data_IF_295702531563
#
_entry.id   IF_295702531563
#
_cell.length_a   1.000
_cell.length_b   1.000
_cell.length_c   1.000
_cell.angle_alpha   90.00
_cell.angle_beta   90.00
_cell.angle_gamma   90.00
#
_symmetry.space_group_name_H-M   'P 1'
#
loop_
_entity.id
_entity.type
_entity.pdbx_description
1 polymer ?
#
# COMPACT_ATOMS: atom_id res chain seq x y z
N UNK A 1 -5.47 2.47 -13.96
CA UNK A 1 -4.77 3.90 -13.72
C UNK A 1 -5.43 4.98 -13.89
N UNK A 2 -6.33 5.15 -15.00
CA UNK A 2 -7.38 6.47 -15.60
C UNK A 2 -7.68 6.75 -14.14
N UNK A 3 -8.76 5.86 -13.48
CA UNK A 3 -9.52 6.11 -12.74
C UNK A 3 -8.74 6.28 -11.18
N UNK A 4 -7.51 6.06 -10.86
CA UNK A 4 -6.73 6.86 -9.67
C UNK A 4 -6.41 8.88 -10.63
N UNK A 5 -6.59 8.92 -11.69
CA UNK A 5 -5.62 10.42 -12.31
C UNK A 5 -7.46 11.36 -12.01
N UNK A 6 -8.32 10.62 -12.36
CA UNK A 6 -9.98 11.10 -12.41
C UNK A 6 -10.11 11.48 -11.01
N UNK A 7 -10.20 10.58 -9.95
CA UNK A 7 -10.47 10.96 -8.58
C UNK A 7 -9.17 11.33 -7.62
N UNK A 8 -8.29 11.86 -8.43
CA UNK A 8 -7.14 12.50 -7.52
C UNK A 8 -6.39 12.08 -6.68
N UNK A 9 -6.11 10.68 -6.70
CA UNK A 9 -5.41 9.82 -5.91
C UNK A 9 -3.99 9.22 -6.31
N UNK A 10 -3.68 9.73 -8.23
CA UNK A 10 -2.35 9.99 -8.29
C UNK A 10 -1.82 10.83 -9.09
N UNK A 11 -0.95 11.56 -9.60
CA UNK A 11 -0.38 12.52 -10.23
C UNK A 11 0.48 11.89 -11.30
N UNK A 12 0.78 12.40 -12.37
CA UNK A 12 2.09 12.36 -13.20
C UNK A 12 3.14 12.57 -13.04
N UNK A 13 4.31 12.27 -12.54
CA UNK A 13 5.68 12.58 -12.08
C UNK A 13 6.38 13.10 -12.82
N UNK A 14 6.65 14.08 -12.51
CA UNK A 14 7.33 15.13 -13.29
C UNK A 14 8.36 15.03 -14.14
N UNK A 15 9.19 14.90 -15.37
CA UNK A 15 10.17 14.09 -16.16
C UNK A 15 11.17 14.62 -15.34
N UNK A 16 11.33 15.52 -14.85
CA UNK A 16 12.63 16.10 -14.07
C UNK A 16 12.54 15.11 -12.80
N UNK A 17 11.98 14.45 -12.28
CA UNK A 17 12.16 13.67 -11.14
C UNK A 17 12.37 12.40 -11.46
N UNK A 18 12.18 11.73 -12.41
CA UNK A 18 12.59 10.26 -12.87
C UNK A 18 13.62 9.97 -12.05
N UNK A 19 14.82 10.44 -11.89
CA UNK A 19 15.80 10.09 -11.70
C UNK A 19 16.44 10.59 -10.00
N UNK A 20 14.88 11.08 -9.41
CA UNK A 20 15.41 11.63 -7.96
C UNK A 20 15.74 10.10 -7.01
N UNK A 21 17.27 10.51 -7.03
CA UNK A 21 17.85 9.30 -5.48
C UNK A 21 17.24 9.09 -4.80
N UNK A 22 16.07 9.85 -4.19
CA UNK A 22 14.96 9.71 -2.88
C UNK A 22 13.84 9.05 -3.71
N UNK A 23 13.55 8.84 -4.72
CA UNK A 23 11.85 8.12 -5.47
C UNK A 23 12.46 6.32 -4.86
N UNK A 24 11.50 6.01 -4.16
CA UNK A 24 10.80 4.84 -3.85
C UNK A 24 9.66 4.46 -4.75
N UNK A 25 10.08 2.95 -5.27
CA UNK A 25 8.30 2.86 -6.14
C UNK A 25 8.27 1.32 -5.61
N UNK A 26 7.29 1.23 -5.40
CA UNK A 26 6.77 0.04 -4.67
C UNK A 26 5.77 -0.70 -5.92
N UNK A 27 6.31 -2.14 -5.73
CA UNK A 27 5.87 -3.00 -6.75
C UNK A 27 4.47 -3.29 -6.34
N UNK A 28 3.29 -3.52 -7.58
CA UNK A 28 2.33 -3.31 -8.11
C UNK A 28 1.75 -4.70 -8.75
N UNK A 29 1.09 -5.13 -8.21
CA UNK A 29 0.01 -6.62 -9.23
C UNK A 29 -1.48 -6.08 -8.94
N UNK A 30 -1.67 -6.44 -10.29
CA UNK A 30 -3.15 -6.73 -10.40
C UNK A 30 -3.76 -7.96 -9.59
N UNK A 31 -4.87 -7.77 -9.14
CA UNK A 31 -5.65 -8.54 -8.50
C UNK A 31 -7.28 -9.44 -8.52
N UNK A 32 -7.33 -10.14 -9.56
CA UNK A 32 -8.73 -10.05 -10.12
C UNK A 32 -9.14 -11.09 -8.72
N UNK A 33 -10.73 -10.50 -8.57
CA UNK A 33 -11.53 -11.05 -7.63
C UNK A 33 -13.13 -10.83 -8.54
N UNK A 34 -13.50 -12.26 -9.06
CA UNK A 34 -14.46 -12.35 -9.80
C UNK A 34 -16.07 -12.39 -9.38
N UNK A 35 -15.68 -12.61 -7.71
CA UNK A 35 -17.43 -12.72 -7.18
C UNK A 35 -17.71 -11.35 -6.39
N UNK A 36 -16.30 -10.63 -6.14
CA UNK A 36 -16.88 -9.07 -5.69
C UNK A 36 -17.98 -8.55 -6.98
N UNK A 37 -18.88 -7.73 -5.50
CA UNK A 37 -20.24 -7.40 -6.28
C UNK A 37 -20.03 -6.16 -6.94
N UNK A 38 -18.76 -5.05 -6.31
CA UNK A 38 -18.07 -3.71 -6.10
C UNK A 38 -17.28 -3.83 -6.99
N UNK A 39 -16.20 -4.27 -7.06
CA UNK A 39 -14.86 -3.80 -7.96
C UNK A 39 -14.14 -5.29 -8.11
N UNK A 40 -14.14 -5.97 -9.44
CA UNK A 40 -13.86 -7.02 -10.21
C UNK A 40 -12.50 -7.22 -9.98
N UNK A 41 -11.61 -5.50 -10.01
CA UNK A 41 -10.36 -5.56 -9.85
C UNK A 41 -9.65 -4.88 -9.50
N UNK A 42 -8.37 -5.10 -8.42
CA UNK A 42 -7.81 -4.36 -7.44
C UNK A 42 -6.21 -4.20 -7.63
N UNK A 43 -5.75 -3.24 -7.45
CA UNK A 43 -4.55 -3.19 -7.61
C UNK A 43 -3.64 -3.36 -6.36
N UNK A 44 -2.85 -3.57 -5.88
CA UNK A 44 -2.11 -4.43 -4.50
C UNK A 44 -0.74 -3.43 -4.70
N UNK A 45 -0.61 -2.66 -3.88
CA UNK A 45 1.10 -2.31 -3.80
C UNK A 45 1.42 -3.27 -2.76
N UNK A 46 2.79 -3.82 -3.19
CA UNK A 46 3.86 -4.39 -1.66
C UNK A 46 4.29 -3.30 -1.64
N UNK A 47 3.83 -3.27 -0.05
CA UNK A 47 4.86 -1.97 0.65
C UNK A 47 5.97 -3.06 1.51
N UNK A 48 5.89 -4.03 1.60
CA UNK A 48 6.90 -4.57 2.37
C UNK A 48 8.05 -5.13 1.62
N UNK A 49 8.13 -4.59 0.35
CA UNK A 49 9.50 -5.60 -0.80
C UNK A 49 10.59 -3.91 -0.13
N UNK A 50 11.83 -4.66 0.08
CA UNK A 50 13.10 -3.79 0.32
C UNK A 50 13.61 -3.09 -0.63
N UNK A 51 14.12 -2.10 -0.41
CA UNK A 51 14.46 -1.10 -1.10
C UNK A 51 16.32 -1.08 -1.28
N UNK A 52 17.12 -0.65 -1.67
CA UNK A 52 18.53 -0.38 -1.67
C UNK A 52 19.08 -0.34 -0.23
N UNK A 53 18.19 0.16 0.52
CA UNK A 53 18.55 0.04 2.36
C UNK A 53 18.52 -1.11 2.63
N UNK A 54 17.61 -1.80 2.25
CA UNK A 54 16.84 -3.25 3.26
C UNK A 54 15.68 -2.97 4.09
N UNK A 55 15.63 -1.39 3.79
CA UNK A 55 14.27 -1.36 4.78
C UNK A 55 13.09 -1.55 3.47
N UNK A 56 11.68 -1.93 3.85
CA UNK A 56 10.62 -1.41 3.78
C UNK A 56 9.80 -0.25 3.91
N UNK A 57 8.90 0.37 3.28
CA UNK A 57 7.72 1.48 3.53
C UNK A 57 7.44 1.14 5.12
N UNK A 58 7.02 -0.24 5.57
CA UNK A 58 6.17 -0.84 6.59
C UNK A 58 7.27 -0.62 7.73
N UNK A 59 8.45 -0.95 7.59
CA UNK A 59 9.53 -0.95 8.62
C UNK A 59 10.12 0.70 8.86
N UNK A 60 9.47 1.48 7.81
CA UNK A 60 9.44 2.90 8.58
C UNK A 60 8.57 4.02 8.64
N UNK A 61 7.29 3.28 8.63
CA UNK A 61 6.19 3.86 8.47
C UNK A 61 6.11 4.08 10.37
N UNK A 62 5.52 4.76 11.10
CA UNK A 62 5.39 5.38 12.38
C UNK A 62 3.52 4.57 12.72
N UNK A 63 3.76 3.43 13.34
CA UNK A 63 2.90 2.81 14.11
C UNK A 63 1.62 3.32 14.47
N UNK A 64 2.01 4.22 15.44
CA UNK A 64 1.31 4.98 16.26
C UNK A 64 1.00 4.46 17.63
N UNK A 65 -0.12 5.06 18.29
CA UNK A 65 -0.37 4.34 19.89
C UNK A 65 -0.87 2.91 19.19
N UNK A 66 -1.19 2.01 20.18
CA UNK A 66 -2.33 1.04 19.50
C UNK A 66 -4.00 1.38 20.17
N UNK A 67 -4.40 1.22 19.29
CA UNK A 67 -5.90 2.18 19.08
C UNK A 67 -6.79 0.39 19.72
N UNK A 68 -6.25 -0.61 19.24
CA UNK A 68 -7.12 -1.61 19.67
C UNK A 68 -6.71 -2.46 21.14
N UNK A 69 -8.22 -2.82 22.24
CA UNK A 69 -7.55 -3.07 23.62
C UNK A 69 -7.17 -5.03 23.33
N UNK A 70 -6.53 -5.17 24.40
CA UNK A 70 -6.32 -6.68 24.08
C UNK A 70 -7.28 -7.55 23.78
N UNK A 71 -7.05 -8.04 22.85
CA UNK A 71 -8.42 -9.26 22.67
C UNK A 71 -8.01 -10.50 23.85
N UNK A 72 -8.76 -10.28 24.66
CA UNK A 72 -8.68 -11.61 25.89
C UNK A 72 -9.47 -12.72 25.32
N UNK A 73 -8.95 -14.08 25.28
CA UNK A 73 -9.96 -15.08 25.24
C UNK A 73 -10.92 -14.89 26.14
N UNK A 74 -12.11 -14.92 25.77
CA UNK A 74 -13.56 -15.08 26.52
C UNK A 74 -13.30 -17.00 26.96
N UNK A 75 -12.82 -16.86 28.14
CA UNK A 75 -12.94 -18.46 29.07
C UNK A 75 -14.11 -18.44 28.90
N UNK A 76 -14.52 -19.34 27.87
CA UNK A 76 -15.82 -19.88 28.40
C UNK A 76 -15.57 -21.49 29.40
N UNK A 77 -16.18 -21.03 30.62
CA UNK A 77 -15.84 -21.86 31.57
C UNK A 77 -17.82 -23.21 30.68
#
# INVERSE_FOLDING_TARGET
>A
MEEYLTLGHMELVPKNDYAKKEAYYLPHHAVLRDSSTTTKLRVVFDASAKSTTGDSLNDLQWLGPRVQRDVYPTAFL
#
